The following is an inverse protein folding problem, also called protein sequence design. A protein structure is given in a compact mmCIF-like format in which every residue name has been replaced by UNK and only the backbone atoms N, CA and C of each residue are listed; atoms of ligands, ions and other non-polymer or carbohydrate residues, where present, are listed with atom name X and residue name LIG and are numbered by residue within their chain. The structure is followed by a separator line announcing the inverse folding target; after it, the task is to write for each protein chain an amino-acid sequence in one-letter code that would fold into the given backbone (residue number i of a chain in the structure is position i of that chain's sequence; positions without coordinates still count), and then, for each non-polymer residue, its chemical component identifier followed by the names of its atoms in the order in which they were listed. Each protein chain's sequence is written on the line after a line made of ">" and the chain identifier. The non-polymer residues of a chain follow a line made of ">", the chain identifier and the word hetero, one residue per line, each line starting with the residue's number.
data_IF_432503651201
#
_entry.id   IF_432503651201
#
_cell.length_a   1.000
_cell.length_b   1.000
_cell.length_c   1.000
_cell.angle_alpha   90.00
_cell.angle_beta   90.00
_cell.angle_gamma   90.00
#
_symmetry.space_group_name_H-M   'P 1'
#
loop_
_entity.id
_entity.type
_entity.pdbx_description
1 polymer ?
#
# COMPACT_ATOMS: atom_id res chain seq x y z
N UNK A 1 -24.72 -8.15 34.02
CA UNK A 1 -25.42 -7.19 33.19
C UNK A 1 -24.38 -6.14 32.51
N UNK A 2 -24.34 -6.35 31.18
CA UNK A 2 -23.89 -5.24 30.80
C UNK A 2 -22.76 -4.48 30.93
N UNK A 3 -21.37 -4.14 30.55
CA UNK A 3 -20.46 -3.33 30.50
C UNK A 3 -19.99 -3.14 29.07
N UNK A 4 -21.20 -2.06 28.69
CA UNK A 4 -20.98 -0.88 27.61
C UNK A 4 -19.82 0.01 27.73
N UNK A 5 -19.17 0.38 26.56
CA UNK A 5 -18.53 1.55 26.20
C UNK A 5 -17.15 1.45 26.51
N UNK A 6 -16.26 -0.25 26.24
CA UNK A 6 -14.90 0.55 25.30
C UNK A 6 -14.86 -0.05 24.15
N UNK A 7 -14.73 0.82 23.23
CA UNK A 7 -13.90 2.06 23.15
C UNK A 7 -13.15 1.22 21.44
N UNK A 8 -13.25 1.94 20.46
CA UNK A 8 -12.16 2.06 19.51
C UNK A 8 -12.53 1.25 18.44
N UNK A 9 -13.16 1.59 17.14
CA UNK A 9 -12.73 1.37 16.04
C UNK A 9 -12.77 -0.39 15.14
N UNK A 10 -13.90 -0.95 14.89
CA UNK A 10 -13.75 -2.10 14.21
C UNK A 10 -13.48 -2.10 13.08
N UNK A 11 -12.84 -2.89 13.11
CA UNK A 11 -12.35 -3.25 11.97
C UNK A 11 -12.99 -2.94 10.62
N UNK A 12 -11.69 -2.41 9.71
CA UNK A 12 -12.17 -3.01 8.15
C UNK A 12 -10.58 -2.79 7.45
N UNK A 13 -9.66 -2.84 7.36
CA UNK A 13 -8.85 -2.92 6.64
C UNK A 13 -7.74 -3.96 6.46
N UNK A 14 -8.43 -5.48 6.49
CA UNK A 14 -7.87 -7.07 5.90
C UNK A 14 -8.18 -7.50 5.26
N UNK A 15 -8.40 -7.25 4.15
CA UNK A 15 -8.27 -7.74 2.93
C UNK A 15 -8.21 -7.62 1.42
N UNK A 16 -6.91 -7.11 1.44
CA UNK A 16 -7.19 -6.76 0.05
C UNK A 16 -5.04 -6.78 -0.60
N UNK A 17 -4.34 -7.40 0.06
CA UNK A 17 -3.13 -7.33 0.09
C UNK A 17 -2.26 -9.23 -0.29
N UNK A 18 -3.18 -10.20 -0.19
CA UNK A 18 -2.49 -11.77 -0.23
C UNK A 18 -2.80 -12.04 -1.38
N UNK A 19 -3.55 -10.93 -2.81
CA UNK A 19 -3.90 -11.57 -4.12
C UNK A 19 -2.72 -11.64 -4.95
N UNK A 20 -2.00 -11.20 -4.82
CA UNK A 20 -0.75 -11.11 -5.57
C UNK A 20 0.71 -12.19 -5.76
N UNK A 21 0.30 -13.18 -5.25
CA UNK A 21 1.16 -15.02 -5.56
C UNK A 21 0.20 -15.72 -6.06
N UNK A 22 0.89 -15.94 -7.63
CA UNK A 22 1.19 -17.36 -8.67
C UNK A 22 1.83 -16.96 -9.73
N UNK A 23 1.95 -15.41 -10.01
CA UNK A 23 2.66 -15.31 -11.36
C UNK A 23 4.13 -15.64 -11.07
N UNK A 24 4.54 -16.01 -12.18
CA UNK A 24 6.24 -16.08 -12.45
C UNK A 24 6.91 -14.84 -12.72
N UNK A 25 6.22 -13.58 -12.16
CA UNK A 25 6.69 -11.91 -12.26
C UNK A 25 7.10 -11.53 -10.90
N UNK A 26 8.60 -11.07 -11.24
CA UNK A 26 9.32 -10.54 -10.32
C UNK A 26 9.08 -9.35 -9.49
N UNK A 27 7.54 -9.15 -10.16
CA UNK A 27 6.95 -7.71 -9.57
C UNK A 27 5.70 -7.87 -8.78
N UNK A 28 5.39 -7.74 -7.30
CA UNK A 28 4.24 -7.83 -6.92
C UNK A 28 3.58 -6.43 -6.49
N UNK A 29 2.52 -6.20 -6.77
CA UNK A 29 1.06 -5.02 -6.96
C UNK A 29 1.29 -5.00 -5.25
N UNK A 30 1.79 -3.43 -5.16
CA UNK A 30 1.64 -3.11 -3.28
C UNK A 30 0.27 -2.21 -2.91
N UNK A 31 0.26 -1.01 -4.12
CA UNK A 31 -0.63 -0.07 -4.01
C UNK A 31 -1.12 0.33 -5.43
N UNK A 32 -2.79 0.67 -5.34
CA UNK A 32 -3.58 1.25 -6.51
C UNK A 32 -4.36 2.26 -6.24
N UNK A 33 -4.46 3.28 -6.97
CA UNK A 33 -5.22 4.39 -6.42
C UNK A 33 -5.37 4.99 -7.96
N UNK A 34 -6.54 5.43 -8.22
CA UNK A 34 -7.33 6.88 -9.35
C UNK A 34 -7.51 7.89 -8.94
N UNK A 35 -7.24 8.47 -10.40
CA UNK A 35 -7.77 10.28 -10.47
C UNK A 35 -6.20 11.23 -9.37
N UNK A 36 -6.51 11.84 -9.43
CA UNK A 36 -5.85 13.30 -8.62
C UNK A 36 -5.44 12.40 -7.31
N UNK A 37 -5.88 11.65 -6.37
CA UNK A 37 -5.80 10.96 -5.72
C UNK A 37 -4.50 10.23 -5.56
N UNK A 38 -3.73 9.75 -6.88
CA UNK A 38 -3.10 8.89 -7.29
C UNK A 38 -1.59 9.73 -6.70
N UNK A 39 -1.73 10.78 -6.50
CA UNK A 39 -0.30 11.76 -6.31
C UNK A 39 0.36 11.15 -4.66
N UNK A 40 -0.17 10.26 -3.83
CA UNK A 40 -0.07 9.64 -2.65
C UNK A 40 1.34 8.27 -2.87
N UNK A 41 1.02 8.05 -4.24
CA UNK A 41 1.88 6.71 -4.91
C UNK A 41 2.61 7.38 -5.06
N UNK A 42 3.13 8.37 -6.05
CA UNK A 42 4.46 8.84 -6.22
C UNK A 42 5.31 9.39 -4.92
N UNK A 43 4.66 10.07 -3.66
CA UNK A 43 5.45 9.85 -2.60
C UNK A 43 5.92 8.77 -1.91
N UNK A 44 5.16 7.87 -2.29
CA UNK A 44 5.55 6.22 -1.61
C UNK A 44 6.36 5.89 -2.49
N UNK A 45 6.39 5.78 -3.48
CA UNK A 45 7.56 5.39 -4.94
C UNK A 45 8.89 6.39 -4.58
N UNK A 46 8.88 7.51 -3.81
CA UNK A 46 9.56 8.08 -3.86
C UNK A 46 10.29 7.63 -2.54
N UNK A 47 9.69 7.65 -1.65
CA UNK A 47 10.51 7.19 -0.23
C UNK A 47 10.96 5.66 -0.49
N UNK A 48 10.11 4.90 -0.95
CA UNK A 48 10.53 3.49 -1.64
C UNK A 48 12.14 3.51 -2.19
N UNK A 49 12.19 4.48 -2.98
CA UNK A 49 13.81 4.19 -3.71
C UNK A 49 14.44 4.73 -3.02
N UNK A 50 14.20 5.94 -1.95
CA UNK A 50 15.27 6.22 -0.86
C UNK A 50 15.94 5.92 0.06
N UNK A 51 15.02 4.82 0.55
CA UNK A 51 15.52 3.16 1.08
C UNK A 51 15.75 2.24 0.58
N UNK A 52 16.27 2.60 -0.68
CA UNK A 52 17.07 1.43 -1.95
C UNK A 52 15.91 0.39 -2.62
N UNK A 53 14.55 -0.08 -2.25
CA UNK A 53 13.43 -0.57 -2.87
C UNK A 53 13.75 -0.25 -4.15
N UNK A 54 13.52 -1.44 -5.11
CA UNK A 54 12.85 -1.66 -6.30
C UNK A 54 11.33 -1.49 -6.68
N UNK A 55 11.51 -0.31 -6.89
CA UNK A 55 9.28 0.20 -7.32
C UNK A 55 9.06 0.65 -8.44
N UNK A 56 8.39 0.08 -9.39
CA UNK A 56 7.64 0.58 -10.85
C UNK A 56 6.17 1.42 -10.38
N UNK A 57 6.49 2.31 -10.73
CA UNK A 57 4.77 3.39 -10.79
C UNK A 57 4.47 2.98 -12.24
N UNK A 58 3.18 2.71 -12.71
CA UNK A 58 2.53 2.64 -13.86
C UNK A 58 1.12 3.36 -13.57
N UNK A 59 0.79 3.99 -14.77
CA UNK A 59 -0.32 4.79 -14.77
C UNK A 59 -1.46 3.98 -16.25
N UNK A 60 -1.93 3.69 -15.80
CA UNK A 60 -3.67 2.81 -16.57
C UNK A 60 -3.80 3.62 -17.56
N UNK A 61 -4.27 3.69 -18.81
CA UNK A 61 -5.43 4.76 -19.86
C UNK A 61 -6.44 4.77 -18.96
N UNK A 62 -7.06 3.71 -17.67
CA UNK A 62 -8.26 4.28 -16.91
C UNK A 62 -8.13 5.34 -15.86
N UNK A 63 -7.15 6.37 -15.99
CA UNK A 63 -6.73 7.07 -14.84
C UNK A 63 -5.83 6.58 -13.46
N UNK A 64 -5.33 4.75 -13.61
CA UNK A 64 -5.28 4.76 -11.98
C UNK A 64 -3.70 4.40 -12.27
N UNK A 65 -3.33 4.99 -11.44
CA UNK A 65 -1.72 4.36 -11.24
C UNK A 65 -1.62 3.76 -10.34
N UNK A 66 -0.79 2.58 -10.50
CA UNK A 66 -0.39 1.15 -10.05
C UNK A 66 1.25 1.30 -9.08
N UNK A 67 1.59 0.81 -8.21
CA UNK A 67 2.60 0.86 -7.77
C UNK A 67 2.98 -0.64 -7.38
N UNK A 68 4.01 -0.78 -7.87
CA UNK A 68 4.73 -2.49 -8.11
C UNK A 68 6.25 -2.43 -7.62
N UNK A 69 6.29 -3.53 -6.59
CA UNK A 69 7.28 -3.71 -5.97
C UNK A 69 7.88 -5.07 -6.44
N UNK A 70 9.25 -4.81 -6.08
CA UNK A 70 9.96 -6.48 -6.19
C UNK A 70 9.56 -7.62 -5.43
N UNK A 71 9.56 -8.88 -5.30
CA UNK A 71 9.12 -9.57 -5.06
C UNK A 71 9.32 -9.79 -3.85
N UNK A 72 11.31 -10.11 -3.95
CA UNK A 72 12.18 -9.85 -2.69
C UNK A 72 11.74 -9.04 -1.40
N UNK A 73 11.09 -7.61 -1.73
CA UNK A 73 11.03 -6.61 -0.92
C UNK A 73 9.74 -6.30 -0.46
N UNK A 74 9.07 -7.38 -1.00
CA UNK A 74 7.54 -6.66 -0.85
C UNK A 74 6.71 -7.23 0.73
N UNK A 75 7.61 -7.80 1.06
CA UNK A 75 7.24 -7.92 2.73
C UNK A 75 7.59 -6.32 3.18
N UNK A 76 8.49 -5.99 2.98
CA UNK A 76 9.14 -4.71 3.94
C UNK A 76 8.29 -4.02 3.09
N UNK A 77 8.00 -3.47 1.88
CA UNK A 77 7.50 -2.58 1.51
C UNK A 77 5.92 -2.56 2.15
N UNK A 78 5.39 -3.44 2.05
CA UNK A 78 4.13 -4.08 2.90
C UNK A 78 3.91 -3.05 4.28
N UNK A 79 5.25 -3.28 5.04
CA UNK A 79 5.24 -2.66 6.54
C UNK A 79 5.67 -0.99 6.07
N UNK A 80 6.34 -1.08 5.82
CA UNK A 80 6.60 0.61 4.86
C UNK A 80 5.09 1.17 4.50
N UNK A 81 4.32 0.54 3.50
CA UNK A 81 3.03 1.48 3.66
C UNK A 81 2.02 1.58 4.31
N UNK A 82 2.11 0.02 5.28
CA UNK A 82 1.44 0.38 6.55
C UNK A 82 2.07 1.62 7.60
N UNK A 83 3.09 0.99 7.51
CA UNK A 83 3.71 3.09 8.76
C UNK A 83 3.25 4.10 8.09
N UNK A 84 3.45 4.31 6.57
CA UNK A 84 3.20 5.44 5.82
C UNK A 84 2.39 5.78 6.09
N UNK A 85 0.99 4.72 5.77
CA UNK A 85 -0.69 5.40 5.98
C UNK A 85 -0.75 5.54 7.39
N UNK A 86 -0.23 5.20 8.66
CA UNK A 86 -0.61 5.16 10.44
C UNK A 86 0.34 6.73 10.33
N UNK A 87 1.68 6.53 9.58
CA UNK A 87 1.95 8.22 9.84
C UNK A 87 1.15 9.38 9.02
N UNK A 88 0.44 9.30 8.57
CA UNK A 88 -0.61 9.98 7.64
C UNK A 88 -1.65 10.48 8.41
N UNK A 89 -2.05 9.66 9.58
CA UNK A 89 -3.44 10.11 10.94
C UNK A 89 -2.77 11.21 10.89
N UNK A 90 -3.71 12.11 10.97
CA UNK A 90 -3.75 13.33 11.84
C UNK A 90 -4.78 13.04 13.13
N UNK A 91 -3.90 13.11 14.39
CA UNK A 91 -4.80 13.16 15.52
C UNK A 91 -5.23 14.46 15.97
#
# INVERSE_FOLDING_TARGET
>A
MEWLWFAGGAVLVIALVIVAAQGTNRWVLLASDRGERADWLYRLDAEMKSRGFQTKLYRDDSDTAKLKVAKKDADQAARLLDDFKKGSQPT
#
